data_IF_816291784403
#
_entry.id   IF_816291784403
#
_cell.length_a   1.000
_cell.length_b   1.000
_cell.length_c   1.000
_cell.angle_alpha   90.00
_cell.angle_beta   90.00
_cell.angle_gamma   90.00
#
_symmetry.space_group_name_H-M   'P 1'
#
loop_
_entity.id
_entity.type
_entity.pdbx_description
1 polymer ?
#
# COMPACT_ATOMS: atom_id res chain seq x y z
N UNK A 1 -11.09 5.88 -6.32
CA UNK A 1 -13.24 6.02 -6.86
C UNK A 1 -13.85 5.35 -7.88
N UNK A 2 -14.75 4.70 -7.63
CA UNK A 2 -15.78 4.47 -8.61
C UNK A 2 -16.88 5.30 -9.07
N UNK A 3 -17.20 5.07 -10.44
CA UNK A 3 -18.24 5.57 -10.87
C UNK A 3 -19.48 4.40 -11.20
N UNK A 4 -20.49 4.35 -10.93
CA UNK A 4 -21.67 3.45 -10.89
C UNK A 4 -21.80 3.68 -12.79
N UNK A 5 -22.26 2.98 -13.46
CA UNK A 5 -22.48 3.24 -14.78
C UNK A 5 -23.74 3.12 -14.94
N UNK A 6 -24.95 2.44 -14.00
CA UNK A 6 -26.41 2.44 -14.05
C UNK A 6 -26.84 3.86 -13.69
N UNK A 7 -26.61 4.67 -12.52
CA UNK A 7 -26.35 5.37 -12.30
C UNK A 7 -26.07 6.65 -11.75
N UNK A 8 -24.60 6.84 -12.35
CA UNK A 8 -23.89 8.14 -12.81
C UNK A 8 -22.99 8.62 -10.85
N UNK A 9 -23.66 7.59 -9.98
CA UNK A 9 -22.94 7.87 -8.60
C UNK A 9 -21.56 7.59 -8.54
N UNK A 10 -21.04 8.41 -7.79
CA UNK A 10 -19.16 8.35 -7.44
C UNK A 10 -19.55 8.24 -5.94
N UNK A 11 -18.66 7.47 -6.00
CA UNK A 11 -18.21 6.90 -4.49
C UNK A 11 -16.53 6.42 -3.99
N UNK A 12 -16.53 6.01 -3.18
CA UNK A 12 -15.10 5.31 -2.67
C UNK A 12 -15.30 3.91 -3.25
N UNK A 13 -14.03 3.82 -3.39
CA UNK A 13 -13.69 2.12 -3.99
C UNK A 13 -14.82 1.05 -2.92
N UNK A 14 -15.83 0.46 -3.85
CA UNK A 14 -16.60 -0.53 -3.05
C UNK A 14 -16.94 -1.40 -4.39
N UNK A 15 -17.82 -2.76 -4.02
CA UNK A 15 -17.97 -3.88 -4.92
C UNK A 15 -19.65 -3.50 -5.68
N UNK A 16 -19.86 -2.73 -5.13
CA UNK A 16 -21.62 -2.65 -5.22
C UNK A 16 -21.81 -0.98 -5.25
N UNK A 17 -22.51 -0.41 -5.73
CA UNK A 17 -23.27 1.05 -5.87
C UNK A 17 -23.93 1.42 -4.32
N UNK A 18 -23.19 2.42 -3.55
CA UNK A 18 -24.38 2.58 -2.51
C UNK A 18 -25.40 3.21 -2.62
N UNK A 19 -26.15 3.71 -3.72
CA UNK A 19 -27.35 4.09 -4.40
C UNK A 19 -28.53 3.23 -4.84
N UNK A 20 -27.96 2.68 -5.84
CA UNK A 20 -28.52 1.79 -6.97
C UNK A 20 -28.45 -0.07 -6.78
N UNK A 21 -27.14 -0.17 -6.16
CA UNK A 21 -26.83 -1.42 -5.71
C UNK A 21 -26.19 -1.88 -7.02
N UNK A 22 -25.87 -1.52 -7.93
CA UNK A 22 -25.44 -2.10 -9.11
C UNK A 22 -24.13 -2.44 -8.69
N UNK A 23 -23.72 -3.74 -9.79
CA UNK A 23 -21.85 -4.13 -9.77
C UNK A 23 -21.56 -3.41 -10.90
N UNK A 24 -22.49 -3.28 -11.57
CA UNK A 24 -21.76 -2.07 -12.90
C UNK A 24 -20.95 -0.76 -12.59
N UNK A 25 -19.44 -1.21 -11.93
CA UNK A 25 -18.53 -0.21 -12.03
C UNK A 25 -17.30 0.15 -12.61
N UNK A 26 -16.97 1.68 -12.84
CA UNK A 26 -16.08 1.89 -13.39
C UNK A 26 -15.12 2.85 -12.38
N UNK A 27 -13.89 2.35 -12.93
CA UNK A 27 -12.67 3.06 -12.04
C UNK A 27 -12.25 4.30 -12.17
N UNK A 28 -12.69 5.62 -11.49
CA UNK A 28 -11.78 7.28 -11.75
C UNK A 28 -10.59 6.65 -11.75
N UNK A 29 -10.11 7.04 -12.70
CA UNK A 29 -8.34 6.98 -12.76
C UNK A 29 -7.61 8.60 -12.10
N UNK A 30 -8.70 9.39 -11.53
CA UNK A 30 -7.72 10.52 -11.20
C UNK A 30 -7.50 9.98 -9.26
N UNK A 31 -6.51 10.00 -9.27
CA UNK A 31 -6.41 9.68 -7.53
C UNK A 31 -6.60 11.00 -6.70
N UNK A 32 -7.47 10.81 -5.58
CA UNK A 32 -8.17 11.50 -4.67
C UNK A 32 -7.08 11.47 -3.46
N UNK A 33 -6.99 12.64 -2.54
CA UNK A 33 -6.21 12.74 -1.60
C UNK A 33 -5.76 12.34 -0.75
N UNK A 34 -6.89 11.69 -0.24
CA UNK A 34 -7.64 10.38 0.63
C UNK A 34 -6.75 8.96 0.04
N UNK A 35 -7.03 8.85 -1.12
CA UNK A 35 -6.19 7.87 -1.64
C UNK A 35 -4.37 7.93 -1.62
N UNK A 36 -3.66 9.07 -1.97
CA UNK A 36 -2.63 9.44 -2.29
C UNK A 36 -2.25 9.46 -0.48
N UNK A 37 -2.76 10.60 0.39
CA UNK A 37 -2.36 9.69 1.68
C UNK A 37 -2.23 8.43 1.86
N UNK A 38 -3.47 7.68 1.74
CA UNK A 38 -2.80 6.04 2.11
C UNK A 38 -1.98 5.24 1.63
N UNK A 39 -1.63 5.78 -0.01
CA UNK A 39 -0.42 4.72 -0.59
C UNK A 39 1.20 5.81 -0.14
N UNK A 40 1.05 7.19 0.40
CA UNK A 40 2.15 7.54 1.57
C UNK A 40 2.43 7.11 2.84
N UNK A 41 1.33 6.33 3.36
CA UNK A 41 1.60 5.76 3.96
C UNK A 41 1.92 3.91 4.22
N UNK A 42 1.72 3.48 2.82
CA UNK A 42 2.25 2.58 2.48
C UNK A 42 3.76 2.29 2.13
N UNK A 43 4.15 3.69 1.84
CA UNK A 43 5.48 3.74 0.89
C UNK A 43 6.40 3.84 2.21
N UNK A 44 5.90 5.26 3.23
CA UNK A 44 6.56 4.99 4.39
C UNK A 44 6.42 3.21 5.82
N UNK A 45 5.75 3.16 5.28
CA UNK A 45 6.42 1.49 6.01
C UNK A 45 6.89 0.31 5.40
N UNK A 46 6.95 0.77 3.64
CA UNK A 46 8.11 -0.22 2.77
C UNK A 46 9.21 0.45 3.39
N UNK A 47 9.38 1.78 3.64
CA UNK A 47 10.98 2.52 3.59
C UNK A 47 11.22 1.87 5.04
N UNK A 48 10.54 2.01 6.51
CA UNK A 48 10.81 1.40 7.60
C UNK A 48 11.15 -0.57 7.22
N UNK A 49 10.46 -1.44 6.63
CA UNK A 49 11.06 -2.55 6.17
C UNK A 49 12.61 -2.45 5.39
N UNK A 50 12.74 -1.51 4.61
CA UNK A 50 13.84 -1.98 4.16
C UNK A 50 15.19 -1.64 4.57
N UNK A 51 14.85 -0.26 5.50
CA UNK A 51 15.89 0.02 6.54
C UNK A 51 16.28 -0.78 7.29
N UNK A 52 15.39 -1.07 8.44
CA UNK A 52 15.14 -1.60 9.75
C UNK A 52 15.40 -3.27 9.23
N UNK A 53 14.77 -3.67 8.71
CA UNK A 53 14.67 -5.53 8.60
C UNK A 53 15.86 -6.03 7.47
N UNK A 54 15.86 -4.82 6.21
CA UNK A 54 16.85 -5.44 5.21
C UNK A 54 18.46 -4.67 4.91
N UNK A 55 18.38 -3.90 6.08
CA UNK A 55 19.12 -2.64 6.68
C UNK A 55 19.54 -2.34 5.26
N UNK A 56 19.19 -1.90 4.56
CA UNK A 56 19.16 -0.63 3.24
C UNK A 56 19.39 0.22 3.47
N UNK A 57 20.44 1.35 3.22
CA UNK A 57 21.20 2.56 3.59
C UNK A 57 19.69 3.41 2.99
N UNK A 58 19.35 4.57 3.70
CA UNK A 58 18.11 5.29 3.20
C UNK A 58 18.82 6.41 2.13
N UNK A 59 20.54 6.32 1.62
CA UNK A 59 20.61 7.38 0.43
C UNK A 59 20.28 6.59 -0.83
N UNK A 60 20.27 4.94 -0.31
CA UNK A 60 20.36 4.09 -1.29
C UNK A 60 18.57 3.97 -2.20
N UNK A 61 17.69 4.22 -1.33
CA UNK A 61 16.35 4.26 -1.66
C UNK A 61 15.94 5.75 -2.20
N UNK A 62 15.33 5.97 -3.39
CA UNK A 62 14.82 6.57 -4.40
C UNK A 62 13.80 6.43 -4.40
N UNK A 63 12.77 7.62 -4.04
CA UNK A 63 11.42 7.22 -4.43
C UNK A 63 10.85 8.18 -5.57
N UNK A 64 9.63 8.12 -6.20
CA UNK A 64 9.30 8.89 -7.29
C UNK A 64 7.60 8.99 -7.24
N UNK A 65 7.13 9.49 -7.63
CA UNK A 65 5.92 9.67 -7.89
C UNK A 65 5.37 8.74 -9.55
N UNK A 66 4.64 8.14 -9.28
CA UNK A 66 4.01 7.54 -10.69
C UNK A 66 3.77 8.11 -11.62
N UNK A 67 3.00 9.42 -11.67
CA UNK A 67 2.29 10.38 -12.39
C UNK A 67 0.41 9.73 -12.34
N UNK A 68 0.62 8.88 -11.48
CA UNK A 68 -1.20 8.35 -11.11
C UNK A 68 -1.72 8.05 -10.09
N UNK A 69 -1.97 6.84 -9.49
CA UNK A 69 -2.24 6.52 -8.17
C UNK A 69 -0.98 6.37 -6.89
N UNK A 70 -0.08 6.30 -7.51
CA UNK A 70 0.90 5.45 -6.59
C UNK A 70 2.59 5.99 -6.21
N UNK A 71 3.80 5.62 -6.31
CA UNK A 71 5.17 5.92 -6.20
C UNK A 71 5.60 4.61 -6.16
N UNK A 72 6.62 4.55 -6.89
CA UNK A 72 7.67 3.53 -7.55
C UNK A 72 8.90 3.87 -6.35
N UNK A 73 9.83 3.22 -5.77
CA UNK A 73 10.80 2.85 -4.98
C UNK A 73 11.79 2.29 -6.14
N UNK A 74 13.11 2.75 -5.82
CA UNK A 74 14.12 2.19 -6.13
C UNK A 74 15.54 2.05 -5.56
N UNK A 75 15.93 0.58 -5.38
CA UNK A 75 16.75 0.12 -4.72
C UNK A 75 18.22 0.28 -5.27
N UNK A 76 19.03 0.64 -4.95
CA UNK A 76 20.46 0.78 -5.63
C UNK A 76 21.43 0.28 -4.80
N UNK A 77 22.71 0.26 -5.23
CA UNK A 77 23.91 -0.12 -4.05
C UNK A 77 23.63 -1.42 -3.06
N UNK A 78 22.85 -2.36 -3.34
CA UNK A 78 22.46 -3.53 -2.06
C UNK A 78 22.64 -4.75 -2.81
N UNK A 79 22.94 -6.01 -1.99
CA UNK A 79 23.03 -6.71 -2.42
C UNK A 79 21.60 -7.66 -2.53
N UNK A 80 20.79 -7.31 -2.62
CA UNK A 80 19.38 -7.34 -3.36
C UNK A 80 19.14 -7.20 -4.81
N UNK A 81 19.89 -5.99 -5.18
CA UNK A 81 19.71 -5.89 -6.61
C UNK A 81 20.73 -7.11 -7.57
N UNK A 82 21.13 -8.44 -7.18
CA UNK A 82 21.42 -9.32 -7.48
C UNK A 82 20.61 -10.28 -7.91
N UNK A 83 19.20 -10.41 -6.82
CA UNK A 83 18.42 -11.78 -6.67
C UNK A 83 17.93 -11.72 -8.13
N UNK A 84 17.68 -13.00 -8.21
CA UNK A 84 16.87 -13.40 -9.91
C UNK A 84 15.57 -12.91 -9.11
N UNK A 85 14.45 -13.67 -9.98
CA UNK A 85 13.11 -13.57 -9.83
C UNK A 85 12.28 -14.83 -9.04
N UNK A 86 12.63 -15.75 -8.99
CA UNK A 86 12.34 -16.24 -8.05
C UNK A 86 12.98 -15.69 -6.08
N UNK A 87 13.98 -15.87 -6.00
CA UNK A 87 14.34 -14.78 -4.38
C UNK A 87 13.64 -13.33 -4.63
N UNK A 88 13.54 -12.95 -5.47
CA UNK A 88 12.51 -11.51 -5.58
C UNK A 88 11.11 -11.65 -4.96
N UNK A 89 10.55 -13.52 -5.58
CA UNK A 89 9.20 -13.49 -5.12
C UNK A 89 9.40 -13.73 -3.63
N UNK A 90 10.48 -13.91 -2.97
CA UNK A 90 10.35 -14.72 -1.32
C UNK A 90 10.27 -13.51 -0.47
N UNK A 91 11.13 -12.41 -1.68
CA UNK A 91 11.48 -10.91 -0.46
C UNK A 91 9.99 -10.19 -0.57
N UNK A 92 9.63 -10.48 -1.68
CA UNK A 92 8.38 -9.80 -2.02
C UNK A 92 6.82 -10.04 -1.12
N UNK A 93 7.59 -11.55 -0.84
CA UNK A 93 6.22 -12.29 0.25
C UNK A 93 6.34 -12.23 1.59
N UNK A 94 7.59 -11.65 1.82
CA UNK A 94 8.42 -10.80 3.26
C UNK A 94 7.62 -9.73 3.46
N UNK A 95 7.72 -8.76 2.47
CA UNK A 95 7.52 -7.53 2.53
C UNK A 95 5.84 -7.60 2.99
N UNK A 96 5.43 -8.23 2.23
CA UNK A 96 3.98 -8.19 2.09
C UNK A 96 3.10 -9.12 3.50
N UNK A 97 4.35 -9.67 4.09
CA UNK A 97 3.57 -10.85 5.13
C UNK A 97 2.94 -11.93 4.62
N UNK A 98 3.48 -12.21 3.65
CA UNK A 98 2.59 -13.53 3.04
C UNK A 98 3.10 -14.81 3.45
N UNK A 99 2.25 -16.02 3.79
CA UNK A 99 2.82 -17.19 3.48
C UNK A 99 3.54 -17.05 5.28
N UNK A 100 2.81 -16.40 6.29
CA UNK A 100 3.28 -16.49 7.92
C UNK A 100 2.89 -17.85 8.40
N UNK A 101 3.86 -18.63 9.06
CA UNK A 101 4.14 -19.81 9.49
C UNK A 101 4.16 -20.02 10.78
N UNK A 102 2.85 -20.22 11.45
CA UNK A 102 2.65 -20.24 12.76
C UNK A 102 3.71 -20.56 14.02
N UNK A 103 4.53 -21.36 13.49
CA UNK A 103 5.73 -22.03 14.30
C UNK A 103 6.54 -20.75 14.50
N UNK A 104 7.02 -19.98 13.37
CA UNK A 104 7.72 -18.89 13.31
C UNK A 104 7.42 -17.52 14.11
N UNK A 105 6.05 -17.57 14.94
CA UNK A 105 5.24 -16.57 15.68
C UNK A 105 4.75 -17.84 16.90
N UNK A 106 5.72 -18.27 17.01
CA UNK A 106 5.44 -19.16 18.65
C UNK A 106 4.34 -19.99 18.58
N UNK A 107 3.63 -19.91 17.23
CA UNK A 107 2.77 -21.47 18.17
C UNK A 107 3.49 -22.54 17.64
N UNK A 108 3.79 -23.80 18.64
CA UNK A 108 4.38 -24.83 18.17
C UNK A 108 3.34 -26.32 18.29
N UNK A 109 3.15 -26.80 17.36
CA UNK A 109 1.89 -27.37 17.00
C UNK A 109 1.92 -28.71 18.15
N UNK A 110 2.78 -29.14 18.50
CA UNK A 110 2.59 -30.09 19.36
C UNK A 110 3.10 -30.04 20.59
N UNK A 111 3.82 -28.86 21.01
CA UNK A 111 3.84 -27.96 22.85
C UNK A 111 3.24 -26.62 22.51
N UNK A 112 2.36 -25.80 22.46
CA UNK A 112 2.90 -24.64 22.32
C UNK A 112 3.23 -23.93 23.52
N UNK A 113 4.02 -23.37 23.73
CA UNK A 113 4.85 -22.60 25.09
C UNK A 113 4.17 -21.05 25.29
N UNK A 114 4.06 -20.64 26.11
CA UNK A 114 3.78 -18.89 26.27
C UNK A 114 5.22 -18.46 26.04
N UNK A 115 6.25 -18.49 26.18
CA UNK A 115 7.70 -18.45 26.27
C UNK A 115 8.07 -18.16 24.75
N UNK A 116 7.78 -19.15 23.87
CA UNK A 116 7.75 -19.19 22.30
C UNK A 116 7.23 -18.25 21.76
N UNK A 117 6.21 -17.61 21.92
CA UNK A 117 5.20 -15.92 21.07
C UNK A 117 5.79 -15.14 21.17
N UNK A 118 6.09 -14.34 20.32
CA UNK A 118 6.84 -13.17 20.06
C UNK A 118 5.96 -12.23 21.18
N UNK A 119 7.01 -11.17 21.19
CA UNK A 119 7.24 -10.24 22.68
C UNK A 119 7.37 -8.38 21.73
N UNK A 120 6.38 -7.54 22.08
CA UNK A 120 5.89 -6.11 21.66
C UNK A 120 7.58 -5.59 21.16
N UNK A 121 8.62 -6.23 21.87
CA UNK A 121 9.97 -5.78 21.63
C UNK A 121 10.55 -5.90 20.79
N UNK A 122 10.03 -7.23 20.00
CA UNK A 122 11.17 -8.09 19.43
C UNK A 122 11.42 -7.32 17.73
N UNK A 123 12.38 -7.41 17.46
CA UNK A 123 12.36 -6.82 15.96
C UNK A 123 12.04 -7.63 14.64
N UNK A 124 11.42 -7.06 13.71
CA UNK A 124 11.07 -7.24 12.45
C UNK A 124 9.41 -7.75 12.61
N UNK A 125 8.98 -8.45 11.98
CA UNK A 125 7.94 -9.18 11.75
C UNK A 125 7.55 -9.72 13.18
N UNK A 126 8.12 -10.47 14.14
CA UNK A 126 8.45 -10.77 15.30
C UNK A 126 7.15 -9.67 16.15
N UNK A 127 8.03 -8.32 16.27
CA UNK A 127 7.60 -7.37 17.16
C UNK A 127 5.62 -6.65 16.62
N UNK A 128 5.54 -6.65 15.15
CA UNK A 128 4.60 -5.98 14.48
C UNK A 128 3.70 -7.09 14.35
N UNK A 129 3.78 -8.08 15.06
CA UNK A 129 2.51 -9.38 14.70
C UNK A 129 2.48 -9.39 16.49
N UNK A 130 3.54 -8.90 17.84
CA UNK A 130 3.05 -9.05 18.47
C UNK A 130 1.94 -7.52 19.10
N UNK A 131 2.64 -6.56 18.46
CA UNK A 131 1.89 -5.50 18.76
C UNK A 131 0.41 -5.74 18.61
N UNK A 132 0.31 -6.26 17.56
CA UNK A 132 -1.02 -6.33 16.21
C UNK A 132 -1.77 -7.09 16.84
N UNK A 133 -1.22 -8.55 17.74
CA UNK A 133 -2.32 -9.42 18.57
C UNK A 133 -2.23 -8.38 20.19
N UNK A 134 -1.40 -8.02 20.98
CA UNK A 134 -1.61 -7.90 22.38
C UNK A 134 -1.91 -6.33 22.75
N UNK A 135 -1.56 -5.62 21.14
CA UNK A 135 -1.78 -3.78 21.98
C UNK A 135 -0.74 -3.47 23.00
N UNK A 136 -0.61 -4.27 24.03
CA UNK A 136 0.13 -3.85 25.29
C UNK A 136 0.97 -5.09 25.84
N UNK A 137 1.80 -5.13 26.73
CA UNK A 137 2.04 -5.96 27.53
C UNK A 137 1.28 -6.88 28.20
N UNK A 138 0.29 -5.69 29.46
CA UNK A 138 -0.51 -6.20 29.50
C UNK A 138 -1.46 -7.34 29.86
N UNK A 139 -1.63 -6.93 28.27
CA UNK A 139 -2.50 -8.04 27.30
C UNK A 139 -2.04 -9.21 26.78
N UNK A 140 -0.34 -9.27 26.91
CA UNK A 140 -0.13 -10.29 25.92
C UNK A 140 -0.57 -11.74 26.56
N UNK A 141 -0.77 -12.07 27.96
CA UNK A 141 -0.35 -13.18 28.46
C UNK A 141 -2.29 -14.00 28.55
N UNK A 142 -3.13 -13.02 28.52
CA UNK A 142 -4.25 -13.41 28.43
C UNK A 142 -4.49 -13.59 27.05
N UNK A 143 -4.05 -12.82 26.01
CA UNK A 143 -3.95 -13.17 24.81
C UNK A 143 -3.24 -14.17 24.28
N UNK A 144 -2.23 -14.63 24.80
CA UNK A 144 -1.68 -16.16 24.53
C UNK A 144 -2.57 -17.08 24.74
N UNK A 145 -3.04 -17.45 25.64
CA UNK A 145 -3.89 -18.26 26.45
C UNK A 145 -5.26 -18.55 25.76
N UNK A 146 -5.52 -17.07 24.56
CA UNK A 146 -6.49 -17.42 24.06
C UNK A 146 -6.35 -17.94 23.13
N UNK A 147 -5.06 -17.72 22.03
CA UNK A 147 -4.70 -18.27 20.71
C UNK A 147 -4.24 -19.50 20.98
N UNK A 148 -3.61 -20.03 22.00
CA UNK A 148 -3.17 -21.10 22.07
C UNK A 148 -5.18 -22.51 22.43
N UNK A 149 -5.73 -22.03 23.26
CA UNK A 149 -7.17 -22.34 23.00
C UNK A 149 -7.72 -22.28 21.99
N UNK A 150 -8.01 -21.24 21.21
CA UNK A 150 -8.24 -21.07 19.68
C UNK A 150 -7.39 -22.22 18.24
N UNK A 151 -6.66 -22.70 18.94
CA UNK A 151 -5.66 -23.70 18.16
C UNK A 151 -4.69 -23.13 16.64
N UNK A 152 -4.28 -23.91 15.96
CA UNK A 152 -3.32 -23.84 14.89
C UNK A 152 -4.02 -22.94 13.64
N UNK A 153 -5.17 -23.56 13.43
CA UNK A 153 -5.93 -23.03 12.38
C UNK A 153 -6.28 -22.05 12.27
N UNK A 154 -6.71 -21.54 13.36
CA UNK A 154 -7.41 -20.48 13.74
C UNK A 154 -6.03 -19.29 13.64
N UNK A 155 -4.91 -19.65 14.12
CA UNK A 155 -3.94 -18.66 14.68
C UNK A 155 -3.70 -18.64 13.37
N UNK A 156 -3.19 -19.74 11.75
CA UNK A 156 -2.82 -19.42 11.10
C UNK A 156 -3.81 -18.52 10.04
N UNK A 157 -4.72 -18.66 9.98
CA UNK A 157 -5.85 -17.71 9.69
C UNK A 157 -5.79 -16.09 9.65
N UNK A 158 -5.68 -15.88 11.12
CA UNK A 158 -5.54 -14.56 11.89
C UNK A 158 -3.70 -14.62 11.59
N UNK A 159 -3.07 -14.63 11.29
CA UNK A 159 -1.37 -14.28 10.86
C UNK A 159 -1.43 -14.01 9.67
N UNK A 160 -2.77 -14.39 8.37
CA UNK A 160 -2.79 -14.44 7.07
C UNK A 160 -3.84 -13.09 6.67
N UNK A 161 -4.98 -12.77 7.44
CA UNK A 161 -5.66 -11.87 8.01
C UNK A 161 -4.93 -10.19 7.95
N UNK A 162 -4.17 -10.78 9.35
CA UNK A 162 -3.16 -9.55 9.64
C UNK A 162 -2.43 -9.32 8.39
N UNK A 163 -1.97 -9.96 7.66
CA UNK A 163 -0.77 -9.77 6.63
C UNK A 163 -1.61 -8.81 5.21
N UNK A 164 -2.83 -9.57 5.31
CA UNK A 164 -3.74 -8.86 4.23
C UNK A 164 -4.21 -7.14 4.50
N UNK A 165 -4.70 -6.94 5.74
CA UNK A 165 -5.64 -6.31 6.27
C UNK A 165 -4.87 -5.45 6.93
N UNK A 166 -3.69 -5.37 7.81
CA UNK A 166 -3.24 -4.62 8.66
C UNK A 166 -1.51 -4.39 9.01
N UNK A 167 -0.67 -5.43 8.74
CA UNK A 167 0.44 -5.29 8.91
C UNK A 167 1.12 -5.52 7.45
N UNK A 168 0.83 -6.24 6.25
CA UNK A 168 1.93 -5.91 5.47
C UNK A 168 1.77 -5.23 4.40
N UNK A 169 2.84 -4.96 3.72
CA UNK A 169 2.52 -3.60 2.94
C UNK A 169 1.76 -4.07 1.71
N UNK A 170 1.07 -3.00 0.95
CA UNK A 170 0.33 -3.30 -0.30
C UNK A 170 0.99 -2.94 -1.43
N UNK A 171 1.59 -3.90 -1.95
CA UNK A 171 2.51 -3.05 -3.26
C UNK A 171 2.71 -4.43 -4.50
N UNK A 172 2.74 -3.94 -5.70
CA UNK A 172 2.54 -4.92 -7.05
C UNK A 172 4.16 -5.58 -6.96
N UNK A 173 3.18 -6.81 -6.57
CA UNK A 173 4.75 -7.81 -7.01
C UNK A 173 5.14 -7.96 -8.71
N UNK A 174 4.60 -7.85 -9.27
CA UNK A 174 4.79 -7.78 -10.57
C UNK A 174 6.07 -6.71 -10.86
N UNK A 175 6.31 -5.52 -10.38
CA UNK A 175 6.94 -4.60 -10.39
C UNK A 175 8.40 -5.28 -10.10
N UNK A 176 8.31 -5.71 -8.83
CA UNK A 176 9.90 -6.43 -8.23
C UNK A 176 10.43 -7.60 -9.00
N UNK A 177 9.31 -8.34 -9.11
CA UNK A 177 9.52 -9.97 -10.01
C UNK A 177 10.08 -9.91 -11.27
N UNK A 178 9.21 -9.12 -12.20
CA UNK A 178 9.67 -9.02 -13.64
C UNK A 178 11.46 -8.03 -13.61
N UNK A 179 12.19 -8.92 -13.75
CA UNK A 179 13.45 -7.87 -14.23
C UNK A 179 13.96 -7.35 -15.41
N UNK A 180 12.31 -7.67 -16.29
CA UNK A 180 12.63 -7.23 -17.56
C UNK A 180 11.75 -5.74 -17.82
N UNK A 181 10.65 -5.55 -16.86
CA UNK A 181 9.76 -4.58 -16.71
C UNK A 181 10.50 -3.23 -17.25
N UNK A 182 9.62 -2.70 -17.93
CA UNK A 182 9.97 -0.92 -18.39
C UNK A 182 9.65 -0.04 -17.52
N UNK A 183 10.44 0.90 -16.87
CA UNK A 183 9.36 2.30 -16.68
C UNK A 183 9.10 3.28 -17.26
N UNK A 184 8.41 3.92 -16.27
CA UNK A 184 8.38 5.01 -17.26
C UNK A 184 9.49 6.02 -16.76
N UNK A 185 9.96 6.54 -17.70
CA UNK A 185 10.79 8.08 -17.52
C UNK A 185 10.61 9.41 -16.46
N UNK A 186 11.06 9.68 -15.87
CA UNK A 186 11.23 11.10 -14.90
C UNK A 186 10.65 12.03 -16.19
N UNK A 187 9.65 12.98 -15.78
CA UNK A 187 9.67 13.88 -16.57
C UNK A 187 8.06 13.69 -17.55
N UNK A 188 7.82 12.08 -17.57
CA UNK A 188 7.13 12.01 -18.67
C UNK A 188 5.66 11.89 -18.57
N UNK A 189 4.54 12.53 -19.14
CA UNK A 189 3.54 12.60 -18.59
C UNK A 189 2.89 11.11 -18.59
N UNK A 190 1.97 11.18 -17.45
CA UNK A 190 1.06 9.88 -17.50
C UNK A 190 -0.06 10.80 -18.46
N UNK A 191 -0.89 9.28 -19.34
CA UNK A 191 -2.07 9.65 -20.60
C UNK A 191 -3.66 10.04 -19.96
N UNK A 192 -3.47 8.64 -18.81
CA UNK A 192 -4.79 8.47 -17.77
C UNK A 192 -4.82 9.85 -16.84
N UNK A 193 -3.72 10.36 -16.68
CA UNK A 193 -3.98 11.61 -15.36
C UNK A 193 -3.38 12.79 -15.64
N UNK A 194 -2.62 12.96 -16.85
CA UNK A 194 -2.07 14.10 -17.21
C UNK A 194 -0.87 14.40 -16.44
N UNK A 195 -0.64 14.28 -14.74
CA UNK A 195 0.32 14.15 -14.19
C UNK A 195 1.75 13.63 -14.84
N UNK A 196 2.92 14.63 -14.15
CA UNK A 196 4.11 14.00 -14.62
C UNK A 196 4.88 12.70 -13.46
N UNK A 197 5.40 12.10 -13.88
CA UNK A 197 6.17 11.13 -12.95
C UNK A 197 7.63 12.12 -11.83
N UNK A 198 7.35 12.15 -11.12
CA UNK A 198 8.59 13.24 -10.31
C UNK A 198 9.12 12.30 -9.25
N UNK A 199 10.81 12.76 -9.31
CA UNK A 199 11.42 12.20 -8.13
C UNK A 199 10.77 13.07 -6.93
N UNK A 200 10.80 12.39 -5.76
CA UNK A 200 9.98 12.75 -4.60
C UNK A 200 10.85 12.61 -3.29
N UNK A 201 11.47 13.89 -2.92
CA UNK A 201 12.66 13.73 -1.49
C UNK A 201 11.88 13.91 -0.11
N UNK A 202 10.73 14.15 -0.30
CA UNK A 202 9.63 14.25 1.04
C UNK A 202 8.67 13.76 0.71
N UNK A 203 8.23 12.69 0.76
CA UNK A 203 6.91 12.35 0.65
C UNK A 203 5.86 12.36 1.63
N UNK A 204 6.37 12.73 2.80
CA UNK A 204 4.81 13.39 3.41
C UNK A 204 4.58 14.85 3.36
N UNK A 205 5.30 15.88 2.83
CA UNK A 205 4.89 17.01 1.79
C UNK A 205 4.32 17.57 0.40
N UNK A 206 5.11 15.96 -0.36
CA UNK A 206 4.89 16.29 -1.74
C UNK A 206 3.37 16.29 -1.95
N UNK A 207 3.04 17.26 -3.00
CA UNK A 207 1.65 17.37 -3.14
C UNK A 207 1.47 16.99 -5.03
N UNK A 208 1.32 15.89 -5.97
CA UNK A 208 1.29 15.66 -7.17
C UNK A 208 0.26 16.56 -7.90
N UNK A 209 -0.60 16.94 -7.23
CA UNK A 209 -1.37 18.26 -8.30
C UNK A 209 -0.84 19.64 -8.08
N UNK A 210 0.13 20.23 -6.92
CA UNK A 210 0.83 21.15 -7.49
C UNK A 210 2.05 20.86 -7.72
N UNK A 211 2.94 19.99 -7.98
CA UNK A 211 3.91 19.43 -8.34
C UNK A 211 4.58 18.67 -9.53
N UNK A 212 3.40 17.53 -9.62
CA UNK A 212 3.77 16.73 -10.83
C UNK A 212 2.52 17.53 -12.45
N UNK A 213 1.46 18.57 -11.98
CA UNK A 213 0.93 19.11 -13.40
C UNK A 213 2.13 20.21 -13.61
N UNK A 214 2.47 19.94 -15.00
CA UNK A 214 3.39 20.48 -15.75
C UNK A 214 3.20 21.56 -16.73
N UNK A 215 1.73 21.73 -17.01
CA UNK A 215 0.52 21.89 -17.87
C UNK A 215 0.92 23.36 -17.35
N UNK A 216 0.79 24.02 -18.25
CA UNK A 216 0.82 25.62 -17.96
C UNK A 216 -0.82 25.93 -17.91
N UNK A 217 -0.52 27.16 -16.57
CA UNK A 217 -1.87 28.09 -16.31
C UNK A 217 -2.51 28.25 -17.21
N UNK A 218 -2.70 28.55 -18.28
CA UNK A 218 -3.23 29.01 -19.89
C UNK A 218 -4.52 28.69 -19.45
N UNK A 219 -5.62 28.83 -20.01
CA UNK A 219 -6.97 28.88 -19.37
C UNK A 219 -7.49 28.31 -21.14
N UNK A 220 -7.67 26.99 -20.64
CA UNK A 220 -8.41 25.97 -21.95
C UNK A 220 -9.98 25.78 -21.70
N UNK A 221 -10.74 25.64 -22.53
CA UNK A 221 -11.96 26.03 -22.67
C UNK A 221 -12.40 24.10 -22.41
N UNK A 222 -12.86 23.74 -21.41
CA UNK A 222 -13.23 22.13 -21.21
C UNK A 222 -14.60 22.24 -21.74
N UNK A 223 -15.39 21.16 -22.53
CA UNK A 223 -16.87 20.93 -22.52
C UNK A 223 -16.71 19.77 -22.09
N UNK A 224 -17.39 19.49 -20.84
CA UNK A 224 -17.53 18.10 -19.90
C UNK A 224 -19.11 17.84 -19.86
N UNK A 225 -19.64 16.82 -20.36
CA UNK A 225 -20.53 15.80 -20.16
C UNK A 225 -19.87 15.12 -18.29
N UNK A 226 -20.41 15.71 -17.51
CA UNK A 226 -20.16 15.77 -16.06
C UNK A 226 -21.52 15.74 -15.34
N UNK A 227 -22.25 14.49 -14.65
CA UNK A 227 -23.33 14.72 -14.12
C UNK A 227 -22.93 15.26 -12.52
N UNK A 228 -21.48 15.51 -12.60
CA UNK A 228 -21.15 15.80 -10.67
C UNK A 228 -20.71 17.41 -11.00
N UNK A 229 -20.97 17.91 -9.72
CA UNK A 229 -20.44 18.88 -8.84
C UNK A 229 -18.91 19.00 -8.42
N UNK A 230 -17.87 19.54 -8.93
CA UNK A 230 -16.51 20.03 -8.45
C UNK A 230 -16.23 21.17 -8.17
N UNK A 231 -15.11 21.50 -7.60
CA UNK A 231 -14.67 22.61 -7.32
C UNK A 231 -13.25 22.48 -8.18
N UNK A 232 -12.76 24.08 -8.66
CA UNK A 232 -11.00 23.92 -9.22
C UNK A 232 -11.00 25.61 -8.66
N UNK A 233 -9.70 25.57 -7.42
CA UNK A 233 -9.30 26.87 -7.13
C UNK A 233 -10.87 27.82 -6.65
N UNK A 234 -11.67 27.72 -5.82
CA UNK A 234 -12.56 28.53 -5.05
C UNK A 234 -13.89 28.60 -6.30
N UNK A 235 -13.83 27.91 -7.75
CA UNK A 235 -14.66 27.85 -8.83
C UNK A 235 -15.84 26.66 -8.37
N UNK A 236 -16.96 27.01 -8.54
CA UNK A 236 -17.86 25.74 -8.78
C UNK A 236 -18.21 25.40 -10.29
N UNK A 237 -18.02 24.01 -10.36
CA UNK A 237 -18.67 23.79 -11.46
C UNK A 237 -19.35 22.58 -11.80
N UNK A 238 -20.53 22.52 -12.54
CA UNK A 238 -21.40 21.41 -12.68
C UNK A 238 -22.77 21.59 -11.99
N UNK A 239 -23.34 20.40 -12.15
CA UNK A 239 -23.55 19.45 -12.66
C UNK A 239 -24.25 20.34 -14.18
N UNK A 240 -23.63 19.72 -15.46
CA UNK A 240 -23.86 19.91 -17.10
C UNK A 240 -24.27 19.22 -17.35
#
# INVERSE_FOLDING_TARGET
CIKCISCGEVSLLQDVCPKCKSNKLDRLSLPCQNCISGVKKEVLNLVKILTADLRIDDKNIRISFSGNEGFHLYVTNSPYNQLGSKERGDLIDYIMFRRAIPERFGFKKNNPSRSSFPDLDDPGWSGRVAKELFNSKSKRSKGITKIISDGYSVYRQRLEEMGKNSIGVKIDPNVTVDIHRIFRLEGSLNSKSGLAKLACDNIEKFNPYAEACLIDDEPVEISANLPIEFRLKNRRFGPY
#
